data_IF_123268854880
#
_entry.id   IF_123268854880
#
_cell.length_a   1.000
_cell.length_b   1.000
_cell.length_c   1.000
_cell.angle_alpha   90.00
_cell.angle_beta   90.00
_cell.angle_gamma   90.00
#
_symmetry.space_group_name_H-M   'P 1'
#
loop_
_entity.id
_entity.type
_entity.pdbx_description
1 polymer ?
#
# COMPACT_ATOMS: atom_id res chain seq x y z
N UNK A 1 3.14 -31.87 -3.54
CA UNK A 1 2.27 -30.64 -3.53
C UNK A 1 1.59 -30.87 -5.36
N UNK A 2 0.73 -30.10 -5.34
CA UNK A 2 0.27 -29.83 -6.40
C UNK A 2 0.71 -28.68 -7.26
N UNK A 3 0.72 -29.07 -8.76
CA UNK A 3 1.16 -27.76 -9.45
C UNK A 3 0.75 -26.48 -9.13
N UNK A 4 -0.45 -26.43 -8.87
CA UNK A 4 -1.39 -25.20 -8.97
C UNK A 4 -0.83 -24.16 -7.19
N UNK A 5 -0.46 -25.23 -6.11
CA UNK A 5 -0.01 -24.98 -4.85
C UNK A 5 1.22 -24.32 -4.97
N UNK A 6 2.10 -24.69 -5.86
CA UNK A 6 3.38 -24.30 -6.24
C UNK A 6 3.36 -23.13 -7.41
N UNK A 7 2.61 -23.12 -7.86
CA UNK A 7 2.18 -21.77 -8.64
C UNK A 7 2.08 -20.65 -7.84
N UNK A 8 1.00 -20.89 -7.41
CA UNK A 8 0.21 -19.72 -6.01
C UNK A 8 1.77 -19.38 -4.86
N UNK A 9 1.92 -20.44 -4.49
CA UNK A 9 3.21 -19.74 -3.55
C UNK A 9 4.65 -19.09 -4.57
N UNK A 10 4.65 -19.06 -5.98
CA UNK A 10 5.97 -18.50 -6.80
C UNK A 10 4.84 -16.85 -6.94
N UNK A 11 3.82 -17.03 -7.18
CA UNK A 11 3.24 -15.74 -7.51
C UNK A 11 3.11 -14.48 -5.85
N UNK A 12 2.94 -15.94 -5.05
CA UNK A 12 3.34 -14.73 -3.76
C UNK A 12 4.23 -14.37 -3.46
N UNK A 13 5.67 -15.13 -3.66
CA UNK A 13 7.10 -14.66 -3.51
C UNK A 13 7.55 -13.70 -4.21
N UNK A 14 6.98 -13.36 -5.69
CA UNK A 14 7.02 -12.52 -6.67
C UNK A 14 6.64 -11.38 -6.10
N UNK A 15 5.05 -11.68 -5.75
CA UNK A 15 4.54 -10.30 -5.62
C UNK A 15 4.61 -9.41 -4.22
N UNK A 16 5.36 -10.40 -3.40
CA UNK A 16 5.50 -9.57 -2.07
C UNK A 16 7.10 -9.19 -2.65
N UNK A 17 8.16 -9.76 -3.29
CA UNK A 17 9.35 -9.51 -3.36
C UNK A 17 9.26 -7.97 -4.47
N UNK A 18 8.27 -7.41 -5.41
CA UNK A 18 7.62 -6.67 -5.87
C UNK A 18 7.38 -5.28 -5.08
N UNK A 19 6.37 -5.88 -4.09
CA UNK A 19 6.10 -4.48 -3.32
C UNK A 19 7.15 -4.17 -2.60
N UNK A 20 8.28 -5.01 -2.01
CA UNK A 20 9.51 -4.22 -1.11
C UNK A 20 9.88 -3.42 -1.91
N UNK A 21 10.27 -3.87 -3.23
CA UNK A 21 11.29 -2.99 -4.35
C UNK A 21 10.34 -2.25 -4.61
N UNK A 22 9.14 -1.81 -4.95
CA UNK A 22 8.53 -0.68 -5.47
C UNK A 22 8.63 0.22 -3.89
N UNK A 23 8.31 -0.17 -2.73
CA UNK A 23 8.67 0.35 -1.88
C UNK A 23 9.98 1.12 -1.52
N UNK A 24 10.85 0.55 -1.72
CA UNK A 24 12.48 1.31 -1.74
C UNK A 24 12.52 1.97 -2.44
N UNK A 25 11.96 2.25 -3.83
CA UNK A 25 11.86 2.78 -4.82
C UNK A 25 11.42 4.20 -4.72
N UNK A 26 10.00 3.99 -3.91
CA UNK A 26 9.20 5.21 -3.73
C UNK A 26 9.87 5.74 -2.52
N UNK A 27 10.74 4.99 -1.75
CA UNK A 27 11.40 5.56 -0.28
C UNK A 27 12.49 6.40 -0.56
N UNK A 28 13.65 5.75 -1.68
CA UNK A 28 15.04 6.50 -2.30
C UNK A 28 14.12 7.70 -2.76
N UNK A 29 13.04 7.74 -3.88
CA UNK A 29 12.53 9.77 -4.58
C UNK A 29 11.97 10.39 -3.53
N UNK A 30 11.26 9.76 -2.30
CA UNK A 30 10.98 10.40 -1.15
C UNK A 30 11.98 11.02 -0.48
N UNK A 31 12.86 10.33 0.36
CA UNK A 31 14.01 10.82 0.89
C UNK A 31 15.39 11.49 0.24
N UNK A 32 15.89 11.43 -1.07
CA UNK A 32 16.86 11.31 -2.04
C UNK A 32 16.98 12.78 -2.57
N UNK A 33 15.84 13.41 -2.72
CA UNK A 33 15.76 14.51 -3.32
C UNK A 33 16.05 13.93 -4.98
N UNK A 34 17.05 13.29 -4.89
CA UNK A 34 17.45 13.23 -6.31
C UNK A 34 18.26 13.93 -6.80
N UNK A 35 18.74 15.23 -6.53
CA UNK A 35 18.89 16.79 -7.05
C UNK A 35 17.96 17.49 -7.77
N UNK A 36 17.00 16.92 -7.88
CA UNK A 36 15.73 17.44 -8.27
C UNK A 36 14.89 18.29 -7.48
N UNK A 37 15.94 19.23 -6.48
CA UNK A 37 15.73 20.51 -5.86
C UNK A 37 14.47 20.50 -4.47
N UNK A 38 13.67 19.44 -4.93
CA UNK A 38 12.46 18.89 -3.75
C UNK A 38 11.86 17.67 -3.97
N UNK A 39 12.24 17.13 -2.71
CA UNK A 39 11.49 15.76 -2.71
C UNK A 39 10.30 15.21 -3.24
N UNK A 40 9.19 16.39 -3.16
CA UNK A 40 7.97 16.90 -3.34
C UNK A 40 7.95 16.23 -5.12
N UNK A 41 8.92 16.98 -5.44
CA UNK A 41 8.90 16.68 -7.01
C UNK A 41 9.56 15.80 -7.33
N UNK A 42 10.54 15.03 -7.01
CA UNK A 42 11.02 13.75 -7.09
C UNK A 42 10.14 12.61 -6.79
N UNK A 43 9.39 12.38 -6.06
CA UNK A 43 7.83 11.29 -6.09
C UNK A 43 7.00 11.58 -6.53
N UNK A 44 7.20 13.09 -7.49
CA UNK A 44 5.41 13.18 -8.64
C UNK A 44 6.15 13.18 -9.54
N UNK A 45 6.95 13.05 -9.61
CA UNK A 45 7.86 12.67 -11.30
C UNK A 45 8.20 11.01 -11.12
N UNK A 46 8.39 10.39 -10.29
CA UNK A 46 8.21 8.42 -10.01
C UNK A 46 7.00 8.04 -9.79
N UNK A 47 5.98 8.53 -9.70
CA UNK A 47 4.78 8.60 -9.62
C UNK A 47 3.94 8.87 -11.15
N UNK A 48 4.50 9.85 -11.98
CA UNK A 48 3.83 10.10 -13.24
C UNK A 48 4.68 8.99 -14.42
N UNK A 49 5.89 8.70 -14.29
CA UNK A 49 6.44 7.18 -14.49
C UNK A 49 6.06 6.27 -14.48
N UNK A 50 5.12 5.53 -13.15
CA UNK A 50 4.35 5.08 -13.33
C UNK A 50 3.24 4.95 -13.32
N UNK A 51 2.59 6.04 -13.31
CA UNK A 51 1.19 6.01 -13.94
C UNK A 51 1.28 5.99 -15.16
N UNK A 52 2.08 6.08 -16.26
CA UNK A 52 2.02 5.88 -17.73
C UNK A 52 2.04 4.30 -18.00
N UNK A 53 2.51 3.43 -17.20
CA UNK A 53 2.16 2.04 -17.56
C UNK A 53 0.94 1.13 -16.86
N UNK A 54 0.32 0.94 -18.10
CA UNK A 54 -0.95 0.23 -17.44
C UNK A 54 -1.13 -0.68 -16.73
N UNK A 55 0.15 -1.73 -16.21
CA UNK A 55 0.16 -2.89 -15.37
C UNK A 55 0.43 -2.42 -13.99
N UNK A 56 0.51 -1.31 -13.60
CA UNK A 56 0.58 -0.38 -11.85
C UNK A 56 -0.95 -0.41 -11.24
N UNK A 57 -1.91 -0.48 -12.25
CA UNK A 57 -3.25 -0.14 -11.96
C UNK A 57 -3.98 -1.92 -11.33
N UNK A 58 -3.24 -2.70 -11.94
CA UNK A 58 -3.21 -4.13 -11.50
C UNK A 58 -2.25 -4.68 -10.56
N UNK A 59 -0.83 -3.95 -10.61
CA UNK A 59 -0.22 -4.03 -9.37
C UNK A 59 -1.02 -3.39 -8.03
N UNK A 60 -1.41 -2.19 -7.76
CA UNK A 60 -2.03 -1.58 -6.81
C UNK A 60 -3.30 -2.28 -6.71
N UNK A 61 -4.17 -2.66 -7.55
CA UNK A 61 -4.82 -3.61 -7.09
C UNK A 61 -4.77 -5.03 -6.46
N UNK A 62 -3.45 -5.64 -6.84
CA UNK A 62 -2.81 -6.66 -5.85
C UNK A 62 -2.92 -6.52 -4.77
N UNK A 63 -1.90 -5.47 -4.48
CA UNK A 63 -1.38 -5.11 -3.02
C UNK A 63 -2.98 -4.12 -2.15
N UNK A 64 -3.84 -3.61 -2.90
CA UNK A 64 -5.35 -3.25 -2.18
C UNK A 64 -5.84 -4.90 -1.55
N UNK A 65 -5.96 -6.25 -2.52
CA UNK A 65 -6.50 -7.38 -1.89
C UNK A 65 -5.88 -7.72 -0.65
N UNK A 66 -4.25 -7.85 -1.31
CA UNK A 66 -3.35 -8.73 -0.25
C UNK A 66 -3.87 -7.72 0.97
N UNK A 67 -3.75 -6.47 1.32
CA UNK A 67 -4.37 -5.34 2.34
C UNK A 67 -5.33 -6.33 3.16
N UNK A 68 -6.73 -6.06 2.13
CA UNK A 68 -7.84 -6.57 2.69
C UNK A 68 -8.40 -8.20 3.10
N UNK A 69 -7.17 -8.89 2.09
CA UNK A 69 -7.00 -10.28 2.83
C UNK A 69 -6.66 -10.56 4.43
N UNK A 70 -5.37 -10.07 4.43
CA UNK A 70 -4.21 -10.04 5.48
C UNK A 70 -5.02 -9.35 6.74
N UNK A 71 -5.93 -8.18 6.67
CA UNK A 71 -6.70 -8.13 8.04
C UNK A 71 -8.10 -8.46 7.76
N UNK A 72 -9.10 -8.99 7.09
CA UNK A 72 -10.17 -9.70 7.16
C UNK A 72 -9.68 -11.36 7.58
N UNK A 73 -8.64 -12.19 7.80
CA UNK A 73 -8.68 -13.15 8.26
C UNK A 73 -9.08 -13.67 9.90
N UNK A 74 -9.18 -14.94 10.04
CA UNK A 74 -9.24 -14.60 11.67
C UNK A 74 -8.01 -14.02 12.30
N UNK A 75 -8.42 -14.21 13.81
CA UNK A 75 -7.89 -13.36 14.89
C UNK A 75 -6.35 -14.08 14.93
N UNK A 76 -5.23 -14.81 13.35
CA UNK A 76 -4.28 -14.80 13.92
C UNK A 76 -3.28 -13.24 13.85
N UNK A 77 -2.19 -13.37 14.75
CA UNK A 77 -1.24 -12.15 14.67
C UNK A 77 -0.18 -12.49 13.33
N UNK A 78 -0.21 -11.61 12.88
CA UNK A 78 1.31 -11.00 11.46
C UNK A 78 2.14 -11.29 12.11
N UNK A 79 3.16 -12.40 11.32
CA UNK A 79 4.49 -12.75 11.84
C UNK A 79 5.04 -11.46 11.20
N UNK A 80 6.35 -11.36 11.84
CA UNK A 80 7.41 -10.12 11.57
C UNK A 80 7.52 -10.15 9.92
N UNK A 81 7.78 -10.53 9.22
CA UNK A 81 8.04 -10.16 8.03
C UNK A 81 6.50 -9.75 7.33
N UNK A 82 5.21 -10.24 7.54
CA UNK A 82 4.08 -10.25 7.30
C UNK A 82 3.94 -8.83 7.54
N UNK A 83 4.73 -8.38 9.12
CA UNK A 83 4.36 -7.01 9.28
C UNK A 83 5.24 -5.90 8.68
N UNK A 84 5.81 -6.07 8.05
CA UNK A 84 6.92 -5.47 7.55
C UNK A 84 6.13 -4.98 5.73
N UNK A 85 5.81 -6.12 5.23
CA UNK A 85 5.05 -6.03 4.22
C UNK A 85 3.60 -5.55 4.09
N UNK A 86 2.71 -5.60 5.53
CA UNK A 86 1.75 -4.57 5.41
C UNK A 86 2.03 -3.16 5.86
N UNK A 87 3.46 -2.91 6.74
CA UNK A 87 3.71 -1.40 6.42
C UNK A 87 4.54 -0.66 5.10
N UNK A 88 4.98 -2.14 3.98
CA UNK A 88 5.13 -1.41 2.77
C UNK A 88 4.30 -1.35 1.92
N UNK A 89 3.13 -2.20 1.93
CA UNK A 89 1.90 -2.23 1.28
C UNK A 89 1.25 -0.48 1.71
N UNK A 90 1.15 -0.27 2.82
CA UNK A 90 0.48 1.14 3.20
C UNK A 90 1.35 2.08 2.79
N UNK A 91 2.41 1.83 2.87
CA UNK A 91 3.22 3.18 2.20
C UNK A 91 3.48 3.90 0.65
N UNK A 92 3.26 2.53 -0.06
CA UNK A 92 2.67 2.24 -1.42
C UNK A 92 1.77 3.10 -1.83
N UNK A 93 0.30 2.55 -1.35
CA UNK A 93 -1.06 3.11 -1.26
C UNK A 93 -0.97 4.69 -0.96
N UNK A 94 -0.03 5.06 0.80
CA UNK A 94 -0.55 6.81 0.98
C UNK A 94 0.45 7.07 -0.08
N UNK A 95 1.55 7.17 -1.03
CA UNK A 95 2.16 7.23 -2.34
C UNK A 95 1.15 7.60 -3.47
N UNK A 96 0.34 6.12 -3.52
CA UNK A 96 -0.34 6.42 -4.77
C UNK A 96 -1.73 7.35 -4.31
N UNK A 97 -2.33 7.46 -2.91
CA UNK A 97 -3.36 8.75 -3.19
C UNK A 97 -2.65 10.04 -3.06
N UNK A 98 -1.65 10.42 -2.67
CA UNK A 98 -1.26 11.43 -2.27
C UNK A 98 -0.09 11.99 -3.68
N UNK A 99 -0.09 11.57 -4.64
CA UNK A 99 1.02 11.73 -5.25
C UNK A 99 0.64 11.36 -7.01
N UNK A 100 -0.44 10.65 -7.12
CA UNK A 100 -1.22 10.58 -8.57
C UNK A 100 -2.78 10.30 -8.61
N UNK A 101 -2.92 11.65 -8.72
CA UNK A 101 -4.79 11.47 -9.32
C UNK A 101 -5.46 10.62 -9.62
N UNK A 102 -4.46 9.64 -10.93
CA UNK A 102 -5.42 8.43 -11.80
C UNK A 102 -5.48 7.24 -10.38
N UNK A 103 -4.57 6.71 -10.06
CA UNK A 103 -4.11 6.00 -8.95
C UNK A 103 -5.36 6.17 -7.65
N UNK A 104 -5.14 6.96 -7.48
CA UNK A 104 -5.92 7.77 -6.28
C UNK A 104 -7.28 7.27 -6.72
N UNK A 105 -8.06 8.07 -8.06
CA UNK A 105 -9.20 8.10 -7.95
C UNK A 105 -9.64 6.25 -8.26
N UNK A 106 -8.70 5.40 -8.71
CA UNK A 106 -9.14 4.04 -9.08
C UNK A 106 -8.93 3.50 -7.64
N UNK A 107 -8.36 4.15 -6.77
CA UNK A 107 -8.62 3.59 -5.13
C UNK A 107 -9.79 3.55 -4.51
N UNK A 108 -10.04 5.00 -4.41
CA UNK A 108 -11.34 5.64 -4.22
C UNK A 108 -12.59 4.76 -4.65
N UNK A 109 -12.67 4.66 -5.74
CA UNK A 109 -13.60 4.46 -7.02
C UNK A 109 -14.03 2.75 -6.69
N UNK A 110 -13.22 1.99 -6.97
CA UNK A 110 -13.10 0.29 -6.29
C UNK A 110 -12.70 -0.08 -4.90
N UNK A 111 -12.36 0.64 -4.43
CA UNK A 111 -12.05 -0.16 -2.91
C UNK A 111 -12.44 0.67 -1.52
N UNK A 112 -13.09 1.77 -2.03
CA UNK A 112 -13.70 2.44 -0.78
C UNK A 112 -14.73 1.32 0.56
N UNK A 113 -15.25 0.87 -0.03
CA UNK A 113 -16.40 -0.15 0.51
C UNK A 113 -14.92 -0.95 1.68
N UNK A 114 -14.36 -1.57 0.71
CA UNK A 114 -13.35 -2.36 1.70
C UNK A 114 -12.56 -1.73 2.17
N UNK A 115 -12.32 -0.52 2.71
CA UNK A 115 -11.61 0.15 3.39
C UNK A 115 -12.73 0.61 4.54
N UNK A 116 -14.07 0.64 4.31
CA UNK A 116 -15.25 1.47 5.55
C UNK A 116 -15.67 -0.11 6.35
N UNK A 117 -15.15 -1.19 5.51
CA UNK A 117 -15.89 -2.56 5.97
C UNK A 117 -14.77 -3.40 7.04
N UNK A 118 -13.35 -3.22 6.27
CA UNK A 118 -12.48 -4.22 6.28
C UNK A 118 -10.95 -3.58 6.85
N UNK A 119 -10.68 -2.59 6.24
CA UNK A 119 -9.58 -2.24 7.02
C UNK A 119 -9.57 -0.50 7.74
N UNK A 120 -10.01 -1.41 8.80
CA UNK A 120 -10.41 -0.03 10.05
C UNK A 120 -9.09 -0.33 10.81
N UNK A 121 -9.20 0.49 11.98
CA UNK A 121 -8.28 0.73 13.19
C UNK A 121 -8.59 -0.50 13.95
N UNK A 122 -9.58 -1.15 14.46
CA UNK A 122 -9.81 -2.17 15.45
C UNK A 122 -9.20 -3.36 14.11
N UNK A 123 -9.29 -3.64 13.24
CA UNK A 123 -8.51 -4.88 12.78
C UNK A 123 -7.50 -4.68 12.66
N UNK A 124 -6.71 -3.61 12.13
CA UNK A 124 -5.18 -3.11 12.06
C UNK A 124 -4.57 -4.02 13.87
N UNK A 125 -5.00 -2.93 15.12
CA UNK A 125 -4.64 -3.40 16.21
C UNK A 125 -4.44 -4.42 16.69
N UNK A 126 -5.87 -5.71 16.38
CA UNK A 126 -6.42 -6.98 16.34
C UNK A 126 -5.02 -8.21 15.66
N UNK A 127 -4.34 -7.10 14.42
CA UNK A 127 -3.21 -8.14 13.77
C UNK A 127 -1.75 -7.83 14.10
N UNK A 128 -1.91 -6.86 14.15
CA UNK A 128 -0.57 -6.34 14.81
C UNK A 128 0.10 -5.85 16.04
N UNK A 129 1.04 -7.30 16.27
CA UNK A 129 1.50 -7.18 17.83
C UNK A 129 2.28 -5.77 18.33
N UNK A 130 2.13 -5.22 19.28
CA UNK A 130 2.15 -3.93 19.65
C UNK A 130 4.19 -4.01 20.16
N UNK A 131 4.35 -5.02 20.30
CA UNK A 131 5.71 -5.26 20.81
C UNK A 131 6.86 -5.31 19.37
N UNK A 132 5.67 -4.94 18.23
CA UNK A 132 6.81 -4.67 16.98
C UNK A 132 7.17 -3.53 16.77
N UNK A 133 8.81 -3.10 16.68
CA UNK A 133 9.10 -1.63 16.30
C UNK A 133 7.92 -0.95 15.31
N UNK A 134 7.82 -1.68 14.46
CA UNK A 134 7.23 -0.79 13.15
C UNK A 134 5.59 -0.78 13.77
N UNK A 135 4.79 -0.66 14.92
CA UNK A 135 3.80 -1.19 15.02
C UNK A 135 3.01 0.35 15.14
N UNK A 136 3.88 1.25 15.61
CA UNK A 136 3.70 2.77 15.89
C UNK A 136 3.47 3.22 14.43
N UNK A 137 4.84 3.05 13.43
CA UNK A 137 4.59 4.20 12.15
C UNK A 137 3.74 3.39 11.24
N UNK A 138 3.14 2.30 11.28
CA UNK A 138 2.63 1.25 10.34
C UNK A 138 0.94 1.94 10.85
N UNK A 139 0.35 1.97 12.07
CA UNK A 139 -0.63 2.66 12.65
C UNK A 139 -0.75 4.09 12.50
N UNK A 140 0.43 4.99 12.36
CA UNK A 140 -0.06 6.63 11.55
C UNK A 140 0.30 6.11 10.05
N UNK A 141 0.80 5.51 9.35
CA UNK A 141 0.52 5.05 8.31
C UNK A 141 -1.06 4.72 7.69
N UNK A 142 -1.37 4.07 8.30
CA UNK A 142 -2.69 3.45 8.02
C UNK A 142 -3.80 4.64 8.22
N UNK A 143 -4.14 5.04 9.63
CA UNK A 143 -4.34 6.85 9.67
C UNK A 143 -4.40 7.71 8.50
N UNK A 144 -3.02 7.79 7.78
CA UNK A 144 -3.20 8.67 6.89
C UNK A 144 -3.68 8.19 5.43
N UNK A 145 -3.61 7.03 5.29
CA UNK A 145 -3.97 6.27 3.92
C UNK A 145 -6.17 6.40 4.01
N UNK A 146 -6.44 5.91 5.82
CA UNK A 146 -7.94 6.01 5.52
C UNK A 146 -7.96 7.63 5.51
N UNK A 147 -7.54 8.59 5.69
CA UNK A 147 -7.99 10.18 5.82
C UNK A 147 -7.62 10.05 4.17
N UNK A 148 -6.79 9.95 3.28
CA UNK A 148 -6.68 9.99 1.87
C UNK A 148 -7.42 9.65 1.14
N UNK A 149 -8.73 8.59 1.38
CA UNK A 149 -9.51 7.67 0.86
C UNK A 149 -10.67 8.01 1.21
N UNK A 150 -11.05 8.53 2.62
CA UNK A 150 -12.09 9.31 2.64
C UNK A 150 -12.13 10.50 2.04
N UNK A 151 -11.09 12.19 2.14
CA UNK A 151 -11.43 12.66 1.16
C UNK A 151 -11.95 12.80 -0.02
N UNK A 152 -13.45 13.34 -0.27
CA UNK A 152 -14.03 13.72 -1.16
C UNK A 152 -13.34 14.40 -2.06
N UNK A 153 -13.42 14.28 -3.37
CA UNK A 153 -13.03 14.78 -4.46
C UNK A 153 -13.27 16.46 -4.44
N UNK A 154 -12.65 17.15 -4.40
CA UNK A 154 -12.55 18.54 -4.76
C UNK A 154 -12.88 18.51 -5.83
N UNK A 155 -13.81 18.74 -6.55
CA UNK A 155 -13.99 18.80 -8.14
C UNK A 155 -13.87 20.49 -8.02
N UNK A 156 -12.77 21.18 -8.48
CA UNK A 156 -12.60 22.19 -8.76
C UNK A 156 -13.35 22.77 -9.98
N UNK A 157 -14.60 23.19 -9.71
CA UNK A 157 -15.41 23.78 -11.50
C UNK A 157 -14.57 24.37 -11.97
#
# INVERSE_FOLDING_TARGET
>A
MSLDAELQKLILEYTDTATALLYEILLVFQQGNLGLGSTTFAISWMMSFLQSHPPIVTFVDSIVKQVVKGLSASFQLVGPSQAVLLYQQFYILRSCLQYSKPLAEYIRNNYREEFRYFIHMPALEKRLPLCYPITQPTTQLFREVLKLVEQKQCVKC
#
